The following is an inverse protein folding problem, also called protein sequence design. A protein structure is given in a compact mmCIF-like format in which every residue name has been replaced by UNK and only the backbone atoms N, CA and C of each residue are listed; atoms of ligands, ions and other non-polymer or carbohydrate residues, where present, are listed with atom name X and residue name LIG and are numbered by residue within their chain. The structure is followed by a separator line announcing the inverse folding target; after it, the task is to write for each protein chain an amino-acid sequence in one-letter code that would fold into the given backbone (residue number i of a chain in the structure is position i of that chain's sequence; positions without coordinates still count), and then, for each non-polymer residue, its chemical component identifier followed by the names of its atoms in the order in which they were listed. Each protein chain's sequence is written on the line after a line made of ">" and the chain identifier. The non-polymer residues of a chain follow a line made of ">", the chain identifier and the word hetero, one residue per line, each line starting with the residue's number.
data_IF_827030917211
#
_entry.id   IF_827030917211
#
_cell.length_a   1.000
_cell.length_b   1.000
_cell.length_c   1.000
_cell.angle_alpha   90.00
_cell.angle_beta   90.00
_cell.angle_gamma   90.00
#
_symmetry.space_group_name_H-M   'P 1'
#
loop_
_entity.id
_entity.type
_entity.pdbx_description
1 polymer ?
#
# COMPACT_ATOMS: atom_id res chain seq x y z
N UNK A 1 17.56 8.67 20.88
CA UNK A 1 18.54 7.65 20.44
C UNK A 1 19.26 8.06 19.22
N UNK A 2 20.07 8.29 18.55
CA UNK A 2 20.49 8.49 17.40
C UNK A 2 19.65 8.40 16.25
N UNK A 3 18.73 9.11 15.37
CA UNK A 3 18.80 9.02 14.35
C UNK A 3 20.13 9.30 13.48
N UNK A 4 20.17 8.07 12.60
CA UNK A 4 21.35 8.13 11.61
C UNK A 4 21.51 9.52 10.61
N UNK A 5 22.11 10.64 10.82
CA UNK A 5 21.99 11.84 10.35
C UNK A 5 22.28 12.06 8.70
N UNK A 6 22.62 10.73 8.24
CA UNK A 6 23.48 10.58 6.65
C UNK A 6 22.01 10.38 6.01
N UNK A 7 20.69 10.07 6.51
CA UNK A 7 19.78 10.09 5.39
C UNK A 7 18.66 10.63 5.54
N UNK A 8 18.74 12.20 5.53
CA UNK A 8 17.63 12.85 6.13
C UNK A 8 18.05 14.07 4.88
N UNK A 9 19.34 13.54 3.91
CA UNK A 9 19.50 14.78 2.63
C UNK A 9 18.86 14.36 1.65
N UNK A 10 18.34 14.92 1.19
CA UNK A 10 17.86 15.06 -0.16
C UNK A 10 17.82 13.95 -1.14
N UNK A 11 19.11 13.48 -1.13
CA UNK A 11 20.04 12.21 -1.86
C UNK A 11 19.55 10.98 -1.36
N UNK A 12 19.40 10.87 -0.11
CA UNK A 12 19.06 9.61 0.91
C UNK A 12 17.60 9.78 0.68
N UNK A 13 16.69 10.36 1.11
CA UNK A 13 15.30 10.32 0.85
C UNK A 13 14.26 9.68 -0.97
N UNK A 14 15.55 10.60 -1.78
CA UNK A 14 15.41 9.54 -2.90
C UNK A 14 15.70 8.10 -3.38
N UNK A 15 16.94 8.06 -2.39
CA UNK A 15 17.35 6.80 -2.69
C UNK A 15 16.30 6.18 -1.66
N UNK A 16 15.82 5.78 -0.59
CA UNK A 16 14.64 5.37 0.02
C UNK A 16 13.27 5.11 -0.29
N UNK A 17 12.70 6.51 -1.39
CA UNK A 17 11.90 5.65 -2.25
C UNK A 17 12.15 5.44 -3.00
N UNK A 18 13.15 5.25 -4.32
CA UNK A 18 12.92 4.37 -5.07
C UNK A 18 13.65 3.13 -4.85
N UNK A 19 14.05 2.47 -3.61
CA UNK A 19 14.08 1.45 -2.76
C UNK A 19 12.62 0.24 -2.54
N UNK A 20 11.72 1.50 -1.98
CA UNK A 20 10.47 1.23 -1.84
C UNK A 20 9.72 0.71 -2.64
N UNK A 21 9.87 1.55 -4.04
CA UNK A 21 9.33 1.71 -5.26
C UNK A 21 9.54 0.44 -5.96
N UNK A 22 10.92 0.21 -6.14
CA UNK A 22 11.01 -0.94 -6.46
C UNK A 22 10.63 -2.72 -5.61
N UNK A 23 10.95 -2.64 -4.81
CA UNK A 23 10.39 -3.73 -3.86
C UNK A 23 8.96 -3.64 -3.88
N UNK A 24 8.13 -2.48 -4.11
CA UNK A 24 7.03 -3.21 -4.34
C UNK A 24 6.44 -3.56 -5.70
N UNK A 25 7.32 -3.00 -6.97
CA UNK A 25 6.81 -3.73 -8.31
C UNK A 25 7.15 -5.02 -8.30
N UNK A 26 7.99 -5.59 -7.70
CA UNK A 26 8.87 -6.73 -7.47
C UNK A 26 7.73 -7.41 -6.85
N UNK A 27 7.30 -7.05 -5.58
CA UNK A 27 5.78 -7.74 -5.13
C UNK A 27 4.74 -8.05 -5.68
N UNK A 28 4.59 -7.28 -6.38
CA UNK A 28 2.89 -7.13 -7.63
C UNK A 28 3.58 -7.79 -8.42
N UNK A 29 4.87 -8.25 -9.27
CA UNK A 29 4.98 -8.89 -10.17
C UNK A 29 5.12 -10.22 -10.16
N UNK A 30 5.79 -11.11 -8.28
CA UNK A 30 5.66 -11.97 -7.88
C UNK A 30 4.28 -12.77 -7.63
N UNK A 31 3.52 -11.70 -6.93
CA UNK A 31 1.71 -12.29 -7.28
C UNK A 31 1.39 -12.05 -8.27
N UNK A 32 1.40 -11.06 -9.35
CA UNK A 32 0.75 -11.51 -10.53
C UNK A 32 0.96 -13.12 -11.28
N UNK A 33 2.35 -13.48 -10.84
CA UNK A 33 3.35 -14.92 -11.44
C UNK A 33 2.42 -15.93 -10.99
N UNK A 34 2.43 -15.54 -9.54
CA UNK A 34 1.53 -16.64 -8.87
C UNK A 34 0.11 -17.09 -8.62
N UNK A 35 -0.37 -16.02 -9.18
CA UNK A 35 -1.67 -16.02 -9.91
C UNK A 35 -1.81 -16.42 -10.81
N UNK A 36 -1.30 -16.41 -11.41
CA UNK A 36 -1.13 -16.85 -13.13
C UNK A 36 -1.16 -18.32 -13.28
N UNK A 37 -0.20 -19.06 -11.73
CA UNK A 37 -0.33 -20.39 -11.90
C UNK A 37 -1.51 -20.88 -11.27
N UNK A 38 -1.93 -20.26 -10.57
CA UNK A 38 -3.00 -20.86 -10.04
C UNK A 38 -4.53 -20.58 -10.43
N UNK A 39 -4.52 -19.58 -11.47
CA UNK A 39 -5.37 -19.83 -12.11
C UNK A 39 -5.17 -21.14 -13.36
N UNK A 40 -4.46 -21.14 -14.32
CA UNK A 40 -3.92 -22.40 -14.94
C UNK A 40 -4.80 -23.59 -14.47
N UNK A 41 -4.75 -23.51 -13.27
CA UNK A 41 -4.95 -25.03 -12.65
C UNK A 41 -6.32 -25.14 -12.65
N UNK A 42 -7.33 -23.82 -12.58
CA UNK A 42 -8.87 -23.66 -13.08
C UNK A 42 -9.30 -23.74 -14.30
N UNK A 43 -8.11 -23.76 -15.47
CA UNK A 43 -8.23 -23.67 -16.78
C UNK A 43 -8.45 -22.61 -17.12
N UNK A 44 -8.39 -21.46 -16.97
CA UNK A 44 -7.75 -20.05 -17.15
C UNK A 44 -6.44 -19.77 -17.54
N UNK A 45 -7.25 -19.26 -19.05
CA UNK A 45 -5.76 -18.75 -19.72
C UNK A 45 -5.63 -17.17 -19.38
N UNK A 46 -4.40 -16.88 -18.33
CA UNK A 46 -4.39 -15.16 -18.48
C UNK A 46 -2.78 -15.53 -18.08
N UNK A 47 -2.44 -14.10 -18.93
CA UNK A 47 -1.10 -13.95 -19.15
C UNK A 47 -0.34 -12.85 -17.59
N UNK A 48 0.52 -13.15 -17.30
CA UNK A 48 1.14 -12.54 -16.31
C UNK A 48 1.07 -11.21 -16.19
N UNK A 49 1.25 -10.48 -17.14
CA UNK A 49 1.17 -9.09 -17.75
C UNK A 49 -0.69 -8.66 -17.10
N UNK A 50 -1.78 -9.42 -17.77
CA UNK A 50 -3.08 -9.18 -17.17
C UNK A 50 -3.00 -8.75 -15.89
N UNK A 51 -2.78 -9.66 -15.12
CA UNK A 51 -2.92 -10.05 -13.45
C UNK A 51 -2.14 -8.38 -13.21
N UNK A 52 -1.06 -8.70 -13.57
CA UNK A 52 -0.20 -7.24 -13.41
C UNK A 52 -0.76 -6.50 -13.06
N UNK A 53 -1.48 -5.62 -14.43
CA UNK A 53 -2.08 -4.86 -14.75
C UNK A 53 -3.51 -4.86 -13.48
N UNK A 54 -3.91 -5.87 -13.58
CA UNK A 54 -5.01 -5.79 -12.77
C UNK A 54 -5.24 -5.44 -11.33
N UNK A 55 -4.04 -6.38 -10.76
CA UNK A 55 -3.15 -5.68 -9.14
C UNK A 55 -3.07 -4.26 -8.82
N UNK A 56 -2.01 -3.96 -10.11
CA UNK A 56 -1.76 -2.07 -10.01
C UNK A 56 -3.34 -1.53 -9.53
N UNK A 57 -3.89 -1.89 -10.62
CA UNK A 57 -5.28 -1.12 -10.78
C UNK A 57 -5.61 -0.98 -9.30
N UNK A 58 -5.89 -2.23 -8.54
CA UNK A 58 -6.55 -2.27 -7.39
C UNK A 58 -5.62 -1.93 -6.36
N UNK A 59 -4.40 -0.94 -6.47
CA UNK A 59 -3.47 0.00 -5.15
C UNK A 59 -3.90 1.57 -6.19
N UNK A 60 -4.43 1.25 -6.72
CA UNK A 60 -5.23 2.90 -7.69
C UNK A 60 -5.49 3.91 -6.12
N UNK A 61 -5.91 3.22 -5.32
CA UNK A 61 -6.68 4.00 -3.87
C UNK A 61 -5.52 4.58 -3.51
N UNK A 62 -5.05 3.60 -2.70
CA UNK A 62 -3.31 4.31 -2.20
C UNK A 62 -2.84 5.27 -3.05
N UNK A 63 -2.63 5.18 -3.79
CA UNK A 63 -1.99 6.30 -4.78
C UNK A 63 -2.75 7.85 -4.70
N UNK A 64 -4.05 7.80 -4.67
CA UNK A 64 -5.34 8.82 -4.60
C UNK A 64 -5.19 9.22 -3.13
N UNK A 65 -4.58 8.44 -1.34
CA UNK A 65 -4.75 9.09 -0.27
C UNK A 65 -3.24 9.87 -0.07
N UNK A 66 -1.86 8.86 -1.18
CA UNK A 66 -0.71 9.30 -0.71
C UNK A 66 -0.44 10.94 -1.67
N UNK A 67 -1.30 11.19 -2.53
CA UNK A 67 -1.33 12.20 -3.21
C UNK A 67 -2.43 13.33 -2.82
N UNK A 68 -3.44 13.24 -2.85
CA UNK A 68 -4.08 13.90 -2.30
C UNK A 68 -4.09 13.80 -0.62
N UNK A 69 -4.64 13.36 0.06
CA UNK A 69 -5.31 12.91 1.32
C UNK A 69 -3.89 13.25 2.29
N UNK A 70 -2.55 12.99 2.26
CA UNK A 70 -1.15 12.88 2.95
C UNK A 70 -1.54 14.19 2.67
N UNK A 71 -1.20 14.90 1.55
CA UNK A 71 -0.98 16.39 1.46
C UNK A 71 -2.48 17.33 2.02
N UNK A 72 -3.36 17.22 2.02
CA UNK A 72 -4.19 17.73 2.99
C UNK A 72 -3.85 17.81 4.41
N UNK A 73 -3.63 16.47 5.03
CA UNK A 73 -3.14 16.43 6.68
C UNK A 73 -1.72 17.01 6.75
N UNK A 74 -0.67 17.55 5.56
CA UNK A 74 0.27 17.83 5.86
C UNK A 74 -0.26 19.47 6.09
N UNK A 75 -1.40 20.22 5.25
CA UNK A 75 -1.01 21.47 4.93
C UNK A 75 -1.93 21.82 6.64
N UNK A 76 -2.73 20.80 6.75
CA UNK A 76 -3.77 21.03 8.29
C UNK A 76 -3.06 20.74 9.47
N UNK A 77 -2.21 19.69 9.48
CA UNK A 77 -1.81 19.58 11.11
C UNK A 77 0.39 19.72 10.93
N UNK A 78 0.81 19.56 9.53
CA UNK A 78 1.89 20.28 9.19
C UNK A 78 2.57 19.23 9.80
N UNK A 79 4.01 19.87 10.90
CA UNK A 79 5.03 19.16 11.23
C UNK A 79 4.05 17.89 12.36
N UNK A 80 3.20 18.32 12.85
CA UNK A 80 2.63 17.99 14.60
C UNK A 80 1.73 16.31 14.09
N UNK A 81 1.91 16.27 12.67
CA UNK A 81 1.90 14.75 11.95
C UNK A 81 2.36 13.78 12.41
N UNK A 82 3.90 13.94 12.58
CA UNK A 82 4.91 13.21 13.22
C UNK A 82 4.85 12.86 14.91
N UNK A 83 4.48 13.91 15.17
CA UNK A 83 4.88 13.56 16.68
C UNK A 83 3.56 13.11 17.32
N UNK A 84 4.22 12.30 18.50
CA UNK A 84 3.55 11.47 19.57
C UNK A 84 2.64 12.39 20.45
N UNK A 85 3.36 13.46 20.72
CA UNK A 85 2.90 14.33 22.48
C UNK A 85 3.38 16.16 21.40
N UNK A 86 2.21 16.81 21.55
CA UNK A 86 0.80 16.67 21.74
C UNK A 86 0.43 15.82 19.98
N UNK A 87 -0.47 14.31 20.03
CA UNK A 87 -0.92 14.09 18.95
C UNK A 87 -1.72 14.69 18.08
N UNK A 88 -2.16 14.69 16.65
CA UNK A 88 -3.06 15.36 15.84
C UNK A 88 -4.53 14.71 16.31
N UNK A 89 -4.22 14.08 16.95
CA UNK A 89 -6.10 13.52 17.42
C UNK A 89 -6.27 14.36 19.01
N UNK A 90 -5.40 14.94 19.64
CA UNK A 90 -5.36 15.76 20.33
C UNK A 90 -5.84 17.29 20.30
N UNK A 91 -5.07 17.76 19.02
CA UNK A 91 -4.62 18.74 18.64
C UNK A 91 -6.39 19.49 18.24
N UNK A 92 -6.99 18.62 16.98
CA UNK A 92 -7.59 18.45 16.17
C UNK A 92 -8.64 17.76 15.77
N UNK A 93 -8.75 16.66 17.31
CA UNK A 93 -9.28 15.41 17.14
C UNK A 93 -10.70 15.02 15.68
N UNK A 94 -11.55 16.08 15.44
CA UNK A 94 -12.30 15.74 14.85
C UNK A 94 -11.83 15.82 13.68
N UNK A 95 -11.12 16.74 13.06
CA UNK A 95 -10.39 16.80 12.03
C UNK A 95 -9.78 15.29 11.55
N UNK A 96 -8.56 15.12 12.54
CA UNK A 96 -7.59 13.87 12.37
C UNK A 96 -8.61 12.35 12.27
N UNK A 97 -10.00 12.57 12.88
CA UNK A 97 -10.92 11.45 12.50
C UNK A 97 -11.58 11.22 11.54
N UNK A 98 -11.38 12.21 10.83
CA UNK A 98 -12.20 12.27 9.66
C UNK A 98 -11.00 11.74 8.44
N UNK A 99 -10.04 12.42 8.37
CA UNK A 99 -9.15 12.01 7.90
C UNK A 99 -8.60 10.53 8.06
N UNK A 100 -8.76 9.91 9.23
CA UNK A 100 -8.78 8.54 9.81
C UNK A 100 -9.31 7.61 8.79
N UNK A 101 -10.64 8.21 8.69
CA UNK A 101 -12.26 7.69 8.06
C UNK A 101 -11.94 7.45 6.72
N UNK A 102 -11.31 8.67 6.09
CA UNK A 102 -10.59 8.15 4.39
C UNK A 102 -9.92 7.41 3.94
N UNK A 103 -8.84 7.49 5.04
CA UNK A 103 -7.32 6.25 5.16
C UNK A 103 -8.27 5.32 4.88
N UNK A 104 -9.09 4.97 6.16
CA UNK A 104 -9.63 3.47 6.05
C UNK A 104 -10.56 3.28 4.93
N UNK A 105 -11.52 3.98 4.10
CA UNK A 105 -11.68 3.69 2.86
C UNK A 105 -11.49 3.61 1.75
N UNK A 106 -10.30 4.20 1.57
CA UNK A 106 -9.39 3.87 0.80
C UNK A 106 -8.47 2.39 0.72
N UNK A 107 -8.39 1.80 1.88
CA UNK A 107 -7.49 0.54 2.35
C UNK A 107 -8.76 -0.20 1.97
N UNK A 108 -10.53 -0.14 2.76
CA UNK A 108 -11.11 -1.00 1.87
C UNK A 108 -11.66 -0.76 0.40
N UNK A 109 -11.05 0.19 -0.11
CA UNK A 109 -11.80 0.40 -1.33
C UNK A 109 -10.35 -0.16 -2.67
N UNK A 110 -9.24 -0.41 -1.91
CA UNK A 110 -8.57 -1.00 -2.41
C UNK A 110 -8.33 -2.42 -2.46
N UNK A 111 -8.82 -3.12 -1.17
CA UNK A 111 -9.29 -4.23 -0.93
C UNK A 111 -10.32 -4.90 -1.89
N UNK A 112 -11.38 -3.87 -1.88
CA UNK A 112 -12.59 -4.55 -2.53
C UNK A 112 -12.59 -4.71 -4.42
N UNK A 113 -11.45 -3.55 -4.54
CA UNK A 113 -10.72 -3.57 -6.32
C UNK A 113 -10.19 -5.04 -6.34
N UNK A 114 -8.83 -5.29 -5.28
CA UNK A 114 -8.38 -7.15 -5.79
C UNK A 114 -9.07 -8.07 -5.65
N UNK A 115 -10.23 -7.77 -4.28
CA UNK A 115 -11.19 -8.90 -4.62
C UNK A 115 -11.97 -9.26 -5.81
N UNK A 116 -12.29 -7.92 -5.97
CA UNK A 116 -13.24 -8.44 -7.23
C UNK A 116 -12.11 -8.52 -8.71
N UNK A 117 -11.07 -7.77 -9.01
CA UNK A 117 -9.75 -8.23 -10.10
C UNK A 117 -9.73 -10.23 -9.65
N UNK A 118 -9.73 -10.61 -9.08
CA UNK A 118 -9.20 -12.13 -8.60
C UNK A 118 -10.62 -13.07 -8.66
N UNK A 119 -11.48 -12.05 -8.67
CA UNK A 119 -12.93 -13.04 -8.44
C UNK A 119 -13.57 -13.07 -10.28
N UNK A 120 -13.16 -12.12 -11.19
CA UNK A 120 -13.50 -12.05 -12.20
C UNK A 120 -12.85 -13.07 -12.77
N UNK A 121 -11.13 -13.38 -12.42
CA UNK A 121 -10.70 -14.29 -13.37
C UNK A 121 -11.12 -15.73 -12.37
N UNK A 122 -11.06 -15.73 -11.33
CA UNK A 122 -10.32 -17.46 -10.88
C UNK A 122 -12.21 -17.83 -10.69
N UNK A 123 -12.85 -17.08 -10.60
CA UNK A 123 -14.40 -17.55 -10.34
C UNK A 123 -15.14 -18.06 -9.17
N UNK A 124 -14.00 -18.12 -8.39
CA UNK A 124 -13.95 -18.22 -6.64
C UNK A 124 -13.70 -17.24 -5.80
N UNK A 125 -14.75 -17.53 -4.64
CA UNK A 125 -14.55 -16.47 -3.72
C UNK A 125 -13.66 -16.41 -3.22
N UNK A 126 -13.63 -17.71 -2.34
CA UNK A 126 -12.48 -18.23 -1.01
C UNK A 126 -10.99 -17.79 -1.84
N UNK A 127 -10.69 -18.57 -3.08
CA UNK A 127 -9.66 -17.96 -3.40
C UNK A 127 -9.13 -16.32 -3.75
N UNK A 128 -10.48 -15.69 -4.18
CA UNK A 128 -10.18 -14.05 -4.25
C UNK A 128 -10.12 -13.91 -2.84
N UNK A 129 -10.94 -13.92 -2.02
CA UNK A 129 -10.29 -13.46 -0.68
C UNK A 129 -9.40 -13.60 0.27
N UNK A 130 -8.63 -14.63 0.28
CA UNK A 130 -7.32 -15.34 0.00
C UNK A 130 -6.66 -14.63 -0.54
N UNK A 131 -6.16 -14.29 -1.61
CA UNK A 131 -4.93 -13.84 -2.37
C UNK A 131 -5.22 -12.16 -2.63
N UNK A 132 -6.62 -11.79 -2.40
CA UNK A 132 -6.76 -9.96 -1.50
C UNK A 132 -6.14 -9.82 -0.35
N UNK A 133 -6.12 -10.61 0.57
CA UNK A 133 -5.91 -10.44 2.16
C UNK A 133 -3.94 -10.53 2.11
N UNK A 134 -3.58 -11.90 1.42
CA UNK A 134 -2.39 -11.82 1.29
C UNK A 134 -1.47 -11.16 0.83
N UNK A 135 -1.75 -10.39 -0.35
CA UNK A 135 -1.24 -9.22 -1.21
C UNK A 135 -1.59 -8.13 -0.35
N UNK A 136 -1.98 -7.33 0.30
CA UNK A 136 -2.20 -6.67 1.26
C UNK A 136 -0.90 -6.66 2.14
N UNK A 137 -1.67 -7.61 3.14
CA UNK A 137 -0.71 -7.84 4.49
C UNK A 137 0.96 -7.81 3.90
N UNK A 138 1.40 -8.50 2.87
CA UNK A 138 2.74 -8.72 2.29
C UNK A 138 3.12 -7.11 1.81
N UNK A 139 2.35 -6.76 1.59
CA UNK A 139 2.72 -5.63 1.00
C UNK A 139 3.14 -4.54 2.37
N UNK A 140 2.48 -4.27 3.21
CA UNK A 140 2.33 -4.03 4.78
C UNK A 140 3.58 -4.25 5.29
N UNK A 141 3.51 -5.74 5.29
CA UNK A 141 4.60 -5.67 5.98
C UNK A 141 5.79 -6.17 5.71
N UNK A 142 6.16 -5.71 4.11
CA UNK A 142 7.40 -5.39 3.04
C UNK A 142 7.50 -3.98 3.78
N UNK A 143 6.72 -3.12 3.75
CA UNK A 143 6.85 -1.52 3.64
C UNK A 143 7.41 -1.07 5.16
N UNK A 144 6.67 -2.11 6.03
CA UNK A 144 7.41 -2.14 7.64
C UNK A 144 8.66 -2.32 7.71
N UNK A 145 9.12 -3.43 7.13
CA UNK A 145 10.60 -4.07 7.15
C UNK A 145 11.35 -3.55 6.69
N UNK A 146 11.07 -2.56 5.57
CA UNK A 146 11.86 -1.92 4.89
C UNK A 146 12.35 -0.02 5.66
N UNK A 147 10.86 0.13 6.03
CA UNK A 147 11.21 1.69 6.56
C UNK A 147 11.90 1.25 8.17
N UNK A 148 11.75 0.55 8.88
CA UNK A 148 12.83 -0.31 10.01
C UNK A 148 14.31 -0.37 9.57
N UNK A 149 14.60 -1.02 8.33
CA UNK A 149 16.30 -1.17 8.30
C UNK A 149 16.50 0.26 7.32
N UNK A 150 15.70 1.24 7.31
CA UNK A 150 16.39 2.19 6.11
C UNK A 150 16.50 3.44 7.52
N UNK A 151 15.61 3.31 8.38
CA UNK A 151 14.98 4.80 9.22
C UNK A 151 15.60 4.26 10.91
N UNK A 152 15.64 2.99 11.45
CA UNK A 152 15.87 2.63 12.81
C UNK A 152 17.09 2.01 12.81
#
# INVERSE_FOLDING_TARGET
>A
MFFNKWNASLPGLLQSYIIILIFTVLIIFFYAGLFTQVTKRFGVKTLVKDNFSLIIFSFLPYTFSLIFLFTLEMVIFGETLFYYDPSPFILKGTIAYIFLTFECLMILWSFFLSFTAFKVQSKSNIYSVIFSILIHVSIYIILYYISAVIYL
#
